data_IF_265781548850
#
_entry.id   IF_265781548850
#
_cell.length_a   1.000
_cell.length_b   1.000
_cell.length_c   1.000
_cell.angle_alpha   90.00
_cell.angle_beta   90.00
_cell.angle_gamma   90.00
#
_symmetry.space_group_name_H-M   'P 1'
#
loop_
_entity.id
_entity.type
_entity.pdbx_description
1 polymer ?
#
# COMPACT_ATOMS: atom_id res chain seq x y z
N UNK A 1 -7.75 -7.33 -17.63
CA UNK A 1 -6.71 -7.51 -16.50
C UNK A 1 -6.43 -6.58 -15.42
N UNK A 2 -6.64 -7.01 -14.18
CA UNK A 2 -6.54 -6.25 -13.07
C UNK A 2 -4.74 -5.22 -12.79
N UNK A 3 -5.60 -3.53 -13.24
CA UNK A 3 -3.77 -3.06 -13.03
C UNK A 3 -3.26 -2.32 -11.46
N UNK A 4 -2.52 -3.24 -11.34
CA UNK A 4 -1.64 -3.24 -9.56
C UNK A 4 -0.73 -2.06 -10.02
N UNK A 5 -0.90 -1.05 -8.50
CA UNK A 5 0.52 -0.54 -8.32
C UNK A 5 1.92 -0.87 -7.59
N UNK A 6 3.16 -0.88 -7.71
CA UNK A 6 4.03 -1.31 -7.06
C UNK A 6 4.65 0.47 -6.45
N UNK A 7 4.53 -0.17 -4.68
CA UNK A 7 5.33 0.96 -3.91
C UNK A 7 6.73 0.48 -3.04
N UNK A 8 7.98 1.28 -3.59
CA UNK A 8 8.62 0.76 -2.49
C UNK A 8 8.37 1.55 -0.97
N UNK A 9 8.98 0.79 -0.14
CA UNK A 9 8.92 1.10 1.27
C UNK A 9 9.58 1.03 1.87
N UNK A 10 10.22 2.11 2.57
CA UNK A 10 11.66 1.99 3.10
C UNK A 10 11.40 2.96 4.10
N UNK A 11 12.16 1.74 5.22
CA UNK A 11 12.25 1.69 6.63
C UNK A 11 11.37 1.10 7.19
N UNK A 12 10.89 -0.08 6.36
CA UNK A 12 10.33 -1.61 6.77
C UNK A 12 11.08 -2.18 6.35
N UNK A 13 11.49 -3.65 7.52
CA UNK A 13 12.52 -4.42 7.29
C UNK A 13 11.34 -6.08 6.75
N UNK A 14 9.96 -5.57 7.34
CA UNK A 14 9.18 -6.74 7.07
C UNK A 14 7.72 -6.48 7.14
N UNK A 15 7.19 -7.67 6.15
CA UNK A 15 5.52 -6.76 6.35
C UNK A 15 4.90 -6.20 7.61
N UNK A 16 5.22 -7.65 8.63
CA UNK A 16 5.10 -7.02 10.02
C UNK A 16 5.24 -5.76 10.53
N UNK A 17 6.56 -5.09 10.35
CA UNK A 17 6.92 -4.05 10.57
C UNK A 17 5.94 -2.62 10.49
N UNK A 18 5.73 -3.04 8.75
CA UNK A 18 4.62 -2.19 8.03
C UNK A 18 3.11 -2.54 8.59
N UNK A 19 2.49 -3.50 8.88
CA UNK A 19 1.81 -3.43 10.19
C UNK A 19 1.28 -3.00 11.03
N UNK A 20 2.53 -2.68 11.68
CA UNK A 20 2.04 -2.29 13.19
C UNK A 20 2.31 -0.72 12.86
N UNK A 21 3.46 0.10 11.67
CA UNK A 21 3.35 0.99 11.66
C UNK A 21 1.94 1.80 11.78
N UNK A 22 1.20 1.20 10.28
CA UNK A 22 -0.34 1.26 9.75
C UNK A 22 -1.32 1.66 11.09
N UNK A 23 -0.79 0.50 12.15
CA UNK A 23 -1.51 0.37 13.31
C UNK A 23 -1.52 1.46 13.93
N UNK A 24 0.05 1.76 14.18
CA UNK A 24 0.33 3.03 15.03
C UNK A 24 -0.45 4.43 14.73
N UNK A 25 -0.43 4.57 13.02
CA UNK A 25 -1.06 5.92 12.55
C UNK A 25 -2.46 5.85 12.39
N UNK A 26 -3.33 4.56 12.85
CA UNK A 26 -4.87 4.65 12.95
C UNK A 26 -5.24 5.98 12.96
N UNK A 27 -5.11 6.74 13.81
CA UNK A 27 -5.71 8.21 14.49
C UNK A 27 -5.77 8.66 13.61
N UNK A 28 -4.73 8.99 12.59
CA UNK A 28 -4.93 9.85 11.42
C UNK A 28 -5.89 9.45 9.99
N UNK A 29 -5.98 7.98 10.37
CA UNK A 29 -7.00 7.68 8.98
C UNK A 29 -8.85 6.81 9.63
N UNK A 30 -9.74 7.18 8.34
CA UNK A 30 -10.72 6.83 8.82
C UNK A 30 -11.03 4.94 9.36
N UNK A 31 -12.31 5.09 10.22
CA UNK A 31 -11.84 3.67 10.87
C UNK A 31 -11.98 2.31 9.60
N UNK A 32 -10.97 1.74 9.99
CA UNK A 32 -10.72 0.23 9.66
C UNK A 32 -10.04 0.52 8.00
N UNK A 33 -9.56 1.85 7.60
CA UNK A 33 -8.43 1.97 6.69
C UNK A 33 -7.12 2.50 6.74
N UNK A 34 -6.24 1.98 6.02
CA UNK A 34 -4.82 2.75 5.95
C UNK A 34 -4.87 4.06 4.53
N UNK A 35 -4.50 4.59 5.22
CA UNK A 35 -4.40 5.73 3.70
C UNK A 35 -3.11 6.00 2.96
N UNK A 36 -2.89 5.82 1.85
CA UNK A 36 -1.50 6.17 1.41
C UNK A 36 -1.58 7.32 0.46
N UNK A 37 -1.02 8.32 0.99
CA UNK A 37 -0.91 9.55 0.56
C UNK A 37 0.13 9.75 -0.83
N UNK A 38 0.13 9.81 -2.14
CA UNK A 38 0.70 9.54 -2.96
C UNK A 38 0.68 11.18 -3.57
N UNK A 39 1.92 11.38 -4.02
CA UNK A 39 2.21 13.27 -4.72
C UNK A 39 1.76 12.72 -6.49
N UNK A 40 2.46 11.62 -7.07
CA UNK A 40 2.46 11.20 -8.46
C UNK A 40 1.04 10.56 -8.34
N UNK A 41 0.14 11.23 -8.91
CA UNK A 41 -1.40 10.64 -9.28
C UNK A 41 -1.40 9.42 -10.48
N UNK A 42 -1.68 8.43 -10.22
CA UNK A 42 -1.86 7.41 -11.40
C UNK A 42 -3.17 8.13 -12.38
N UNK A 43 -2.64 7.80 -13.36
CA UNK A 43 -3.01 8.14 -14.84
C UNK A 43 -3.72 7.62 -15.30
N UNK A 44 -4.19 6.12 -14.81
CA UNK A 44 -5.09 5.09 -15.19
C UNK A 44 -5.72 4.54 -13.77
N UNK A 45 -5.97 5.53 -13.04
CA UNK A 45 -6.83 5.28 -11.97
C UNK A 45 -8.02 4.43 -12.23
N UNK A 46 -8.84 4.41 -12.67
CA UNK A 46 -10.14 3.76 -13.06
C UNK A 46 -9.80 2.06 -13.46
N UNK A 47 -8.65 2.25 -14.12
CA UNK A 47 -8.02 0.59 -14.20
C UNK A 47 -7.42 0.24 -12.74
N UNK A 48 -6.95 0.82 -12.13
CA UNK A 48 -6.44 0.27 -10.68
C UNK A 48 -7.79 0.04 -9.97
N UNK A 49 -9.18 0.82 -9.93
CA UNK A 49 -10.19 0.48 -9.05
C UNK A 49 -10.74 -0.39 -9.80
N UNK A 50 -10.80 -0.82 -11.10
CA UNK A 50 -11.26 -2.21 -11.35
C UNK A 50 -10.63 -3.33 -11.03
N UNK A 51 -10.63 -3.63 -10.21
CA UNK A 51 -10.18 -4.52 -9.27
C UNK A 51 -8.52 -5.02 -9.16
N UNK A 52 -7.85 -4.12 -8.90
CA UNK A 52 -6.85 -3.55 -8.61
C UNK A 52 -6.34 -3.52 -7.62
N UNK A 53 -5.07 -3.59 -7.11
CA UNK A 53 -4.15 -3.58 -5.57
C UNK A 53 -2.89 -2.29 -5.54
N UNK A 54 -2.75 -2.37 -4.82
CA UNK A 54 -1.42 -1.48 -4.18
C UNK A 54 -0.88 -2.56 -3.52
N UNK A 55 0.59 -3.01 -3.90
CA UNK A 55 1.83 -3.64 -3.13
C UNK A 55 2.86 -3.11 -3.08
N UNK A 56 3.32 -3.46 -2.10
CA UNK A 56 4.62 -2.78 -1.07
C UNK A 56 5.50 -3.87 -1.36
N UNK A 57 6.89 -3.27 -1.69
CA UNK A 57 7.89 -3.68 -1.98
C UNK A 57 8.66 -3.35 -0.96
N UNK A 58 9.12 -4.93 -0.05
CA UNK A 58 10.09 -4.23 1.27
C UNK A 58 10.96 -5.53 0.18
N UNK A 59 12.10 -4.99 0.34
CA UNK A 59 13.61 -5.28 0.46
C UNK A 59 13.87 -6.34 -0.74
N UNK A 60 13.07 -5.34 -2.42
CA UNK A 60 12.83 -5.91 -3.24
C UNK A 60 12.06 -6.99 -3.47
N UNK A 61 11.37 -7.45 -2.41
CA UNK A 61 10.33 -8.61 -2.38
C UNK A 61 9.06 -8.57 -2.20
N UNK A 62 8.14 -8.66 -3.29
CA UNK A 62 6.70 -8.32 -2.96
C UNK A 62 6.19 -9.57 -2.16
N UNK A 63 5.54 -9.04 -0.64
CA UNK A 63 4.59 -10.19 -0.12
C UNK A 63 3.24 -9.63 0.04
N UNK A 64 2.53 -10.86 -0.44
CA UNK A 64 0.93 -10.39 0.33
C UNK A 64 0.57 -10.69 1.61
N UNK A 65 -0.32 -9.10 1.76
CA UNK A 65 -0.63 -9.20 3.54
C UNK A 65 -2.08 -10.41 3.03
N UNK A 66 -2.25 -11.02 3.47
CA UNK A 66 -3.69 -12.09 3.73
C UNK A 66 -5.10 -11.21 4.58
#
# INVERSE_FOLDING_TARGET
>A
MALNILKLCVGAESVEDLAQWQASQRHRWPAGRAVHVTRMWPKRQDAVLDGGSLYWVIKGVILGMD
#
